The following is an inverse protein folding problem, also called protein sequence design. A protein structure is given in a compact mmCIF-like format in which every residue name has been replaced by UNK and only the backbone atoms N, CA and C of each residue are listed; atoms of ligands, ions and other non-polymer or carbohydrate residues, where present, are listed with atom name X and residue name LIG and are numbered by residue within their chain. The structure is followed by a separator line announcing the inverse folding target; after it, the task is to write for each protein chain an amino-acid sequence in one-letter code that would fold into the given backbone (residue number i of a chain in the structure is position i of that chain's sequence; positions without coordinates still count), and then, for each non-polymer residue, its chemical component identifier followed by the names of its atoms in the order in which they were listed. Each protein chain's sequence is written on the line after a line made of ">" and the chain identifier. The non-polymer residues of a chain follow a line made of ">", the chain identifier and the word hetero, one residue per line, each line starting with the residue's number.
data_IF_075915882946
#
_entry.id   IF_075915882946
#
_cell.length_a   1.000
_cell.length_b   1.000
_cell.length_c   1.000
_cell.angle_alpha   90.00
_cell.angle_beta   90.00
_cell.angle_gamma   90.00
#
_symmetry.space_group_name_H-M   'P 1'
#
loop_
_entity.id
_entity.type
_entity.pdbx_description
1 polymer ?
#
# COMPACT_ATOMS: atom_id res chain seq x y z
N UNK A 1 -11.74 7.72 -12.03
CA UNK A 1 -12.77 8.00 -10.98
C UNK A 1 -13.36 6.41 -9.68
N UNK A 2 -13.45 5.47 -10.35
CA UNK A 2 -13.63 4.44 -9.51
C UNK A 2 -12.36 3.83 -8.08
N UNK A 3 -10.85 4.17 -8.67
CA UNK A 3 -9.83 3.46 -7.65
C UNK A 3 -10.23 4.42 -6.53
N UNK A 4 -10.12 6.11 -7.04
CA UNK A 4 -10.39 6.68 -5.97
C UNK A 4 -11.39 7.06 -4.87
N UNK A 5 -12.74 6.49 -5.65
CA UNK A 5 -13.55 6.29 -4.86
C UNK A 5 -14.01 5.18 -3.88
N UNK A 6 -13.28 3.55 -4.47
CA UNK A 6 -13.10 2.68 -3.52
C UNK A 6 -12.43 2.82 -2.25
N UNK A 7 -11.12 3.70 -2.54
CA UNK A 7 -10.39 3.74 -1.13
C UNK A 7 -10.61 5.29 -0.13
N UNK A 8 -11.62 5.79 -0.97
CA UNK A 8 -12.48 6.74 0.00
C UNK A 8 -13.21 6.19 0.80
N UNK A 9 -13.69 5.17 0.88
CA UNK A 9 -14.78 4.32 1.31
C UNK A 9 -13.77 3.96 2.56
N UNK A 10 -14.80 3.85 3.76
CA UNK A 10 -14.02 3.38 5.20
C UNK A 10 -13.64 2.18 5.31
N UNK A 11 -13.47 1.33 4.03
CA UNK A 11 -13.42 -0.13 4.12
C UNK A 11 -12.11 -0.40 4.25
N UNK A 12 -11.31 -0.08 5.10
CA UNK A 12 -9.70 -0.20 5.28
C UNK A 12 -9.03 -2.15 4.87
N UNK A 13 -10.61 -2.49 5.66
CA UNK A 13 -10.03 -4.49 5.48
C UNK A 13 -10.16 -4.75 4.15
N UNK A 14 -10.50 -4.19 3.04
CA UNK A 14 -10.86 -4.41 1.89
C UNK A 14 -9.86 -4.31 0.88
N UNK A 15 -9.34 -2.77 1.28
CA UNK A 15 -7.87 -1.92 0.65
C UNK A 15 -6.75 -2.63 0.76
N UNK A 16 -6.93 -3.36 2.38
CA UNK A 16 -5.50 -4.19 2.91
C UNK A 16 -5.57 -5.44 2.43
N UNK A 17 -6.81 -6.15 1.92
CA UNK A 17 -6.95 -7.40 0.76
C UNK A 17 -6.32 -7.61 -0.37
N UNK A 18 -6.79 -6.05 -0.73
CA UNK A 18 -6.40 -5.92 -2.24
C UNK A 18 -4.91 -5.41 -2.37
N UNK A 19 -4.44 -5.15 -1.30
CA UNK A 19 -3.00 -4.27 -1.88
C UNK A 19 -2.18 -5.41 -1.23
N UNK A 20 -2.31 -6.53 -0.30
CA UNK A 20 -1.70 -7.66 -0.38
C UNK A 20 -1.49 -8.62 -1.38
N UNK A 21 -2.80 -8.76 -1.87
CA UNK A 21 -2.41 -9.37 -3.38
C UNK A 21 -2.06 -8.74 -4.17
N UNK A 22 -1.88 -7.71 -4.69
CA UNK A 22 -0.78 -6.55 -5.35
C UNK A 22 0.43 -7.23 -4.93
N UNK A 23 0.55 -6.52 -3.48
CA UNK A 23 2.48 -6.98 -3.06
C UNK A 23 2.68 -8.32 -3.67
N UNK A 24 1.70 -9.49 -3.39
CA UNK A 24 2.27 -10.88 -3.70
C UNK A 24 2.27 -11.19 -5.13
N UNK A 25 1.75 -10.28 -5.73
CA UNK A 25 1.31 -10.47 -7.64
C UNK A 25 2.93 -9.65 -7.84
N UNK A 26 3.70 -8.88 -7.07
CA UNK A 26 4.97 -8.39 -7.34
C UNK A 26 4.54 -6.88 -7.57
N UNK A 27 3.07 -6.58 -7.57
CA UNK A 27 3.14 -4.85 -8.18
C UNK A 27 2.95 -4.17 -6.89
N UNK A 28 4.48 -4.10 -6.40
CA UNK A 28 4.71 -3.07 -5.11
C UNK A 28 3.98 -1.62 -5.28
N UNK A 29 4.48 -0.81 -6.57
CA UNK A 29 3.59 0.20 -6.62
C UNK A 29 2.35 0.61 -6.52
N UNK A 30 1.48 -0.29 -6.57
CA UNK A 30 0.10 -0.33 -6.70
C UNK A 30 -0.35 -0.67 -5.43
N UNK A 31 0.27 -1.61 -4.65
CA UNK A 31 0.30 -2.20 -2.88
C UNK A 31 0.89 -0.96 -2.10
N UNK A 32 1.83 0.14 -2.58
CA UNK A 32 2.11 1.02 -1.56
C UNK A 32 1.58 2.06 -1.71
N UNK A 33 0.25 2.62 -2.85
CA UNK A 33 -0.70 3.73 -2.93
C UNK A 33 -1.80 3.11 -2.22
N UNK A 34 -2.22 1.75 -1.61
CA UNK A 34 -3.25 1.73 -1.08
C UNK A 34 -3.03 1.33 -0.01
N UNK A 35 -1.88 0.71 0.63
CA UNK A 35 -1.37 1.09 1.76
C UNK A 35 -1.19 2.29 2.15
N UNK A 36 -0.68 3.37 1.53
CA UNK A 36 -0.81 4.91 2.00
C UNK A 36 -2.06 5.63 2.32
N UNK A 37 -2.73 5.18 1.26
CA UNK A 37 -4.53 5.48 1.22
C UNK A 37 -5.02 4.95 3.07
N UNK A 38 -4.52 3.76 3.68
CA UNK A 38 -5.10 3.46 4.76
C UNK A 38 -4.23 3.34 5.98
N UNK A 39 -3.36 4.76 5.90
CA UNK A 39 -2.01 4.37 6.47
C UNK A 39 -1.49 3.45 7.38
N UNK A 40 -1.18 2.39 6.16
CA UNK A 40 -0.57 1.23 6.89
C UNK A 40 0.66 1.00 6.71
N UNK A 41 1.64 1.59 7.36
CA UNK A 41 2.49 1.98 7.52
C UNK A 41 3.59 0.48 7.52
N UNK A 42 3.52 -0.43 8.48
CA UNK A 42 3.58 -1.03 8.59
C UNK A 42 4.09 -2.54 7.18
N UNK A 43 3.49 -2.59 6.48
CA UNK A 43 3.06 -3.22 5.16
C UNK A 43 3.80 -1.71 4.47
N UNK A 44 3.55 -0.65 4.40
CA UNK A 44 4.32 0.62 3.56
C UNK A 44 5.48 0.32 3.48
N UNK A 45 6.06 0.14 4.40
CA UNK A 45 7.87 0.11 4.74
C UNK A 45 8.09 -0.62 4.02
N UNK A 46 7.32 -1.89 4.12
CA UNK A 46 8.23 -3.25 3.86
C UNK A 46 7.87 -3.02 2.24
N UNK A 47 7.11 -2.72 1.68
CA UNK A 47 6.45 -2.60 -0.01
C UNK A 47 7.88 -1.76 -0.20
N UNK A 48 8.26 -0.86 0.02
CA UNK A 48 9.53 0.25 -0.18
C UNK A 48 10.44 -0.01 -0.62
N UNK A 49 10.76 -1.40 0.89
CA UNK A 49 12.15 -1.67 0.58
C UNK A 49 12.44 -2.60 -0.48
N UNK A 50 11.36 -3.38 -1.25
CA UNK A 50 11.22 -4.37 -2.28
C UNK A 50 11.14 -3.68 -3.20
N UNK A 51 10.99 -2.53 -3.15
CA UNK A 51 10.97 -1.51 -4.32
C UNK A 51 12.33 -0.68 -4.48
N UNK A 52 13.28 -1.18 -3.85
CA UNK A 52 14.47 -0.68 -3.63
C UNK A 52 14.29 1.24 -2.67
N UNK A 53 12.98 1.18 -2.21
CA UNK A 53 13.25 2.89 -2.00
C UNK A 53 13.25 3.45 -0.30
N UNK A 54 15.01 2.72 0.01
CA UNK A 54 14.58 2.64 1.51
C UNK A 54 14.39 3.96 2.19
N UNK A 55 14.94 5.17 1.49
CA UNK A 55 14.70 6.79 1.98
C UNK A 55 13.23 6.61 2.75
N UNK A 56 11.99 6.00 1.47
CA UNK A 56 10.74 6.36 1.58
C UNK A 56 10.29 5.03 2.92
N UNK A 57 11.27 3.78 2.63
CA UNK A 57 10.61 3.14 4.03
C UNK A 57 11.23 3.45 5.54
N UNK A 58 12.96 4.20 5.73
CA UNK A 58 13.07 4.69 6.37
C UNK A 58 11.93 5.94 7.71
N UNK A 59 11.06 6.77 6.25
CA UNK A 59 10.29 8.00 6.57
C UNK A 59 9.14 7.31 6.84
N UNK A 60 8.44 6.14 6.68
CA UNK A 60 6.99 5.35 6.94
C UNK A 60 7.39 4.56 8.52
N UNK A 61 8.43 4.65 8.55
CA UNK A 61 8.83 3.66 9.95
C UNK A 61 8.60 4.22 11.36
#
# INVERSE_FOLDING_TARGET
>A
AELEEFISAPNHAQIQTVGDRCFEQGMHEAAKILYNNISYYAKLAVTLCHLGNYQGAIECT
#
